data_IF_912715615400
#
_entry.id   IF_912715615400
#
_cell.length_a   1.000
_cell.length_b   1.000
_cell.length_c   1.000
_cell.angle_alpha   90.00
_cell.angle_beta   90.00
_cell.angle_gamma   90.00
#
_symmetry.space_group_name_H-M   'P 1'
#
loop_
_entity.id
_entity.type
_entity.pdbx_description
1 polymer ?
#
# COMPACT_ATOMS: atom_id res chain seq x y z
N UNK A 1 -12.33 -1.99 6.68
CA UNK A 1 -11.70 -3.09 5.75
C UNK A 1 -10.26 -3.25 6.00
N UNK A 2 -9.93 -4.12 6.07
CA UNK A 2 -8.50 -4.36 6.36
C UNK A 2 -7.95 -4.55 4.99
N UNK A 3 -7.49 -4.11 4.17
CA UNK A 3 -7.41 -5.21 2.35
C UNK A 3 -5.53 -4.67 2.81
N UNK A 4 -4.70 -5.85 2.90
CA UNK A 4 -3.07 -5.67 2.73
C UNK A 4 -3.08 -5.51 1.52
N UNK A 5 -1.76 -4.57 1.41
CA UNK A 5 -1.02 -4.51 0.18
C UNK A 5 0.03 -4.39 0.14
N UNK A 6 0.75 -4.62 -0.76
CA UNK A 6 2.01 -4.40 -0.80
C UNK A 6 2.93 -3.75 -2.35
N UNK A 7 3.88 -2.96 -1.99
CA UNK A 7 4.64 -1.62 -3.34
C UNK A 7 5.16 -2.98 -3.88
N UNK A 8 4.89 -2.68 -5.42
CA UNK A 8 5.65 -3.66 -5.94
C UNK A 8 6.99 -2.49 -6.97
N UNK A 9 6.63 -1.58 -7.04
CA UNK A 9 7.69 -0.60 -7.67
C UNK A 9 7.95 0.65 -6.11
N UNK A 10 8.76 1.26 -6.21
CA UNK A 10 9.96 2.18 -5.32
C UNK A 10 9.06 3.32 -5.67
N UNK A 11 8.57 4.05 -4.65
CA UNK A 11 7.53 4.81 -5.01
C UNK A 11 8.67 6.58 -4.00
N UNK A 12 9.09 5.89 -2.82
CA UNK A 12 10.12 7.16 -2.02
C UNK A 12 10.41 6.00 -0.99
N UNK A 13 11.56 5.89 -1.68
CA UNK A 13 12.90 4.67 -0.41
C UNK A 13 13.39 5.65 0.71
N UNK A 14 13.52 6.76 0.66
CA UNK A 14 13.65 7.95 1.78
C UNK A 14 13.11 7.47 3.15
N UNK A 15 11.16 7.52 2.32
CA UNK A 15 10.48 7.11 3.64
C UNK A 15 10.22 6.18 3.82
N UNK A 16 10.83 4.88 3.31
CA UNK A 16 10.30 3.43 3.27
C UNK A 16 9.51 3.04 2.41
N UNK A 17 8.83 3.97 1.47
CA UNK A 17 7.96 2.95 0.28
C UNK A 17 8.90 2.48 -0.72
N UNK A 18 9.10 1.27 -0.58
CA UNK A 18 10.14 0.76 -1.38
C UNK A 18 9.31 -0.52 -1.46
N UNK A 19 10.09 -1.46 -2.83
CA UNK A 19 9.21 -2.74 -3.38
C UNK A 19 9.28 -3.54 -1.26
N UNK A 20 7.93 -4.22 -1.62
CA UNK A 20 8.13 -5.09 -0.67
C UNK A 20 7.37 -4.51 0.54
N UNK A 21 7.32 -3.30 0.45
CA UNK A 21 6.45 -2.12 1.75
C UNK A 21 5.12 -2.98 2.00
N UNK A 22 4.79 -3.55 2.82
CA UNK A 22 3.35 -3.83 3.50
C UNK A 22 2.49 -2.81 3.95
N UNK A 23 1.44 -2.51 3.32
CA UNK A 23 0.58 -1.26 4.00
C UNK A 23 -1.44 -2.04 4.05
N UNK A 24 -1.67 -1.69 5.14
CA UNK A 24 -3.12 -2.01 4.81
C UNK A 24 -3.86 -0.23 4.69
N UNK A 25 -4.98 -0.59 3.60
CA UNK A 25 -5.48 0.27 3.47
C UNK A 25 -6.52 0.47 4.33
N UNK A 26 -7.12 2.13 4.70
CA UNK A 26 -7.73 2.68 5.66
C UNK A 26 -8.66 3.59 4.78
N UNK A 27 -8.49 3.83 3.61
CA UNK A 27 -9.67 4.83 2.81
C UNK A 27 -9.10 4.81 1.16
N UNK A 28 -10.51 4.68 0.24
CA UNK A 28 -10.52 4.56 -0.67
C UNK A 28 -10.90 5.14 -1.52
N UNK A 29 -10.62 6.37 -2.54
CA UNK A 29 -11.14 7.46 -3.27
C UNK A 29 -11.16 6.98 -4.80
N UNK A 30 -11.63 7.56 -5.56
CA UNK A 30 -11.85 7.71 -6.57
C UNK A 30 -10.16 7.13 -7.46
N UNK A 31 -9.42 8.22 -7.10
CA UNK A 31 -7.45 8.12 -7.50
C UNK A 31 -7.08 8.59 -6.30
N UNK A 32 -6.89 7.59 -4.89
CA UNK A 32 -6.30 8.50 -3.47
C UNK A 32 -6.57 7.00 -3.08
N UNK A 33 -5.46 6.42 -2.30
CA UNK A 33 -5.42 5.29 -1.36
C UNK A 33 -4.59 5.89 0.04
N UNK A 34 -5.49 5.85 0.86
CA UNK A 34 -4.94 5.97 1.95
C UNK A 34 -4.59 4.57 2.76
N UNK A 35 -3.36 4.87 3.28
CA UNK A 35 -2.53 2.99 3.70
C UNK A 35 -1.66 3.82 4.57
N UNK A 36 -1.96 2.60 5.54
CA UNK A 36 -1.14 2.09 7.03
C UNK A 36 0.19 1.51 6.53
N UNK A 37 1.82 2.16 7.19
CA UNK A 37 2.44 0.88 7.34
C UNK A 37 2.72 -0.10 8.10
N UNK A 38 2.54 -1.51 8.20
CA UNK A 38 2.76 -2.25 8.73
C UNK A 38 4.09 -3.14 8.90
N UNK A 39 4.79 -2.35 8.08
CA UNK A 39 6.19 -3.17 8.32
C UNK A 39 7.51 -2.41 8.09
N UNK A 40 8.72 -2.69 8.33
CA UNK A 40 9.70 -1.26 8.48
C UNK A 40 9.94 -0.87 9.30
N UNK A 41 10.81 -0.13 8.65
CA UNK A 41 11.41 1.19 9.79
C UNK A 41 9.99 2.46 10.15
N UNK A 42 9.52 2.19 9.62
CA UNK A 42 7.98 3.61 9.03
C UNK A 42 6.78 2.77 9.59
N UNK A 43 6.97 1.70 10.70
CA UNK A 43 5.46 1.20 11.01
C UNK A 43 4.57 2.17 11.58
N UNK A 44 3.17 2.49 11.71
CA UNK A 44 2.46 3.26 12.08
C UNK A 44 2.11 4.50 11.37
N UNK A 45 3.18 4.53 10.56
CA UNK A 45 2.91 5.79 9.58
C UNK A 45 1.95 5.98 8.49
N UNK A 46 0.44 6.84 8.65
CA UNK A 46 -0.33 7.13 7.80
C UNK A 46 0.29 7.76 6.56
N UNK A 47 0.17 7.50 5.08
CA UNK A 47 0.50 7.66 4.10
C UNK A 47 -0.20 8.11 3.10
N UNK A 48 -0.29 8.78 2.31
CA UNK A 48 -1.79 9.18 0.87
C UNK A 48 -0.91 8.85 -0.17
N UNK A 49 -1.24 8.00 -0.89
CA UNK A 49 -0.36 7.91 -2.33
C UNK A 49 -1.36 7.88 -3.18
N UNK A 50 -0.80 9.14 -4.03
CA UNK A 50 -1.81 9.85 -4.90
C UNK A 50 -1.32 9.19 -6.56
N UNK A 51 -2.03 8.79 -7.56
CA UNK A 51 -1.89 8.73 -8.43
C UNK A 51 -2.12 7.05 -9.40
N UNK A 52 -2.04 7.08 -10.45
CA UNK A 52 -2.09 5.48 -10.91
C UNK A 52 -0.56 4.69 -10.51
N UNK A 53 -1.08 3.70 -9.00
CA UNK A 53 0.20 3.16 -8.09
C UNK A 53 -0.16 1.94 -9.62
N UNK A 54 0.71 1.19 -10.21
CA UNK A 54 0.19 -0.03 -11.02
C UNK A 54 0.29 -0.92 -10.10
N UNK A 55 -0.45 -0.99 -9.31
CA UNK A 55 -0.69 -2.13 -8.69
C UNK A 55 -0.83 -3.45 -9.22
N UNK A 56 0.02 -4.38 -9.45
CA UNK A 56 -0.39 -5.91 -9.97
C UNK A 56 -1.12 -6.61 -8.83
N UNK A 57 -2.76 -5.98 -9.31
CA UNK A 57 -3.64 -6.70 -8.75
C UNK A 57 -3.13 -8.60 -8.47
N UNK A 58 -2.21 -9.02 -7.90
CA UNK A 58 -1.95 -10.69 -7.92
C UNK A 58 -3.42 -10.89 -7.46
N UNK A 59 -3.68 -11.98 -8.29
CA UNK A 59 -5.14 -12.47 -7.77
C UNK A 59 -5.76 -12.60 -6.43
N UNK A 60 -6.52 -11.90 -6.11
CA UNK A 60 -7.10 -11.80 -4.73
C UNK A 60 -8.16 -13.60 -4.86
N UNK A 61 -7.14 -14.83 -4.06
CA UNK A 61 -8.34 -16.11 -4.00
C UNK A 61 -8.93 -15.62 -3.25
N UNK A 62 -10.28 -15.75 -3.85
CA UNK A 62 -11.54 -15.71 -3.09
C UNK A 62 -11.80 -17.18 -2.09
N UNK A 63 -11.74 -17.19 -0.58
CA UNK A 63 -12.19 -18.41 -0.54
C UNK A 63 -13.86 -18.17 -0.28
N UNK A 64 -14.94 -18.90 -0.46
CA UNK A 64 -16.26 -19.50 -0.29
C UNK A 64 -16.34 -18.97 0.84
#
# INVERSE_FOLDING_TARGET
MEVPLMLLHNINQSCGLCNGTRLIVTHLASRVIQAEVITGNNIGSNRIIMGQLYVAITRVTSRE
#
